data_IF_438565358604
#
_entry.id   IF_438565358604
#
_cell.length_a   1.000
_cell.length_b   1.000
_cell.length_c   1.000
_cell.angle_alpha   90.00
_cell.angle_beta   90.00
_cell.angle_gamma   90.00
#
_symmetry.space_group_name_H-M   'P 1'
#
loop_
_entity.id
_entity.type
_entity.pdbx_description
1 polymer ?
#
# COMPACT_ATOMS: atom_id res chain seq x y z
N UNK A 1 -17.46 25.62 -39.11
CA UNK A 1 -17.18 25.28 -38.09
C UNK A 1 -16.22 24.48 -37.29
N UNK A 2 -15.13 24.18 -36.95
CA UNK A 2 -14.36 23.38 -36.31
C UNK A 2 -15.04 22.75 -35.04
N UNK A 3 -15.86 21.40 -34.54
CA UNK A 3 -15.96 20.94 -33.31
C UNK A 3 -14.79 20.67 -32.77
N UNK A 4 -14.38 21.17 -31.20
CA UNK A 4 -13.66 20.70 -30.52
C UNK A 4 -13.34 19.26 -29.91
N UNK A 5 -13.03 18.21 -30.27
CA UNK A 5 -12.70 16.82 -29.81
C UNK A 5 -12.02 17.22 -28.67
N UNK A 6 -12.88 16.89 -27.68
CA UNK A 6 -13.06 16.45 -26.34
C UNK A 6 -11.61 15.31 -26.43
N UNK A 7 -10.33 15.39 -25.71
CA UNK A 7 -9.98 14.40 -25.42
C UNK A 7 -10.00 13.94 -23.54
N UNK A 8 -10.65 12.70 -23.94
CA UNK A 8 -10.91 11.89 -22.36
C UNK A 8 -9.47 11.28 -22.51
N UNK A 9 -8.88 12.13 -20.89
CA UNK A 9 -7.85 12.13 -20.16
C UNK A 9 -8.36 10.55 -20.17
N UNK A 10 -7.58 9.33 -20.28
CA UNK A 10 -8.05 8.01 -19.55
C UNK A 10 -7.05 8.04 -18.24
N UNK A 11 -7.48 8.23 -17.04
CA UNK A 11 -7.13 7.87 -15.96
C UNK A 11 -6.43 6.28 -15.88
N UNK A 12 -5.42 5.86 -16.25
CA UNK A 12 -4.71 4.53 -15.91
C UNK A 12 -5.11 4.23 -14.56
N UNK A 13 -6.20 3.50 -14.25
CA UNK A 13 -6.30 3.29 -13.20
C UNK A 13 -5.75 1.86 -12.65
N UNK A 14 -4.46 1.65 -11.59
CA UNK A 14 -3.60 0.22 -11.42
C UNK A 14 -4.55 -0.76 -11.93
N UNK A 15 -4.43 -1.24 -12.59
CA UNK A 15 -5.00 -2.35 -13.56
C UNK A 15 -4.77 -3.48 -13.27
N UNK A 16 -4.51 -4.53 -11.89
CA UNK A 16 -4.04 -5.42 -11.86
C UNK A 16 -4.57 -6.71 -12.57
N UNK A 17 -4.67 -7.55 -12.97
CA UNK A 17 -5.25 -8.29 -14.17
C UNK A 17 -5.69 -9.37 -13.34
N UNK A 18 -7.14 -9.83 -13.06
CA UNK A 18 -7.74 -10.45 -12.34
C UNK A 18 -8.86 -9.99 -11.72
N UNK A 19 -10.24 -11.06 -11.54
CA UNK A 19 -11.21 -10.66 -10.96
C UNK A 19 -11.67 -10.67 -9.82
N UNK A 20 -10.62 -10.17 -9.36
CA UNK A 20 -10.26 -10.13 -7.42
C UNK A 20 -10.72 -8.68 -7.04
N UNK A 21 -11.36 -8.64 -6.21
CA UNK A 21 -11.69 -6.87 -5.52
C UNK A 21 -10.01 -6.57 -4.76
N UNK A 22 -9.46 -5.95 -5.66
CA UNK A 22 -8.07 -5.13 -5.14
C UNK A 22 -8.81 -4.59 -4.18
N UNK A 23 -9.38 -4.27 -3.89
CA UNK A 23 -9.77 -3.25 -2.55
C UNK A 23 -9.78 -4.17 -1.28
N UNK A 24 -10.15 -5.47 -1.48
CA UNK A 24 -10.71 -6.57 0.00
C UNK A 24 -9.90 -7.22 -0.59
N UNK A 25 -8.05 -7.17 -0.46
CA UNK A 25 -7.34 -8.73 -0.69
C UNK A 25 -7.69 -9.95 0.70
N UNK A 26 -8.01 -9.39 1.30
CA UNK A 26 -8.02 -10.24 3.00
C UNK A 26 -10.10 -9.66 3.33
N UNK A 27 -10.53 -10.45 2.63
CA UNK A 27 -12.18 -10.11 3.06
C UNK A 27 -12.60 -10.93 4.77
N UNK A 28 -11.76 -11.48 4.71
CA UNK A 28 -12.38 -11.76 6.75
C UNK A 28 -10.67 -11.48 7.15
N UNK A 29 -11.24 -10.81 8.64
CA UNK A 29 -10.16 -10.60 9.67
C UNK A 29 -9.63 -12.17 10.17
N UNK A 30 -7.81 -11.96 9.68
CA UNK A 30 -6.73 -13.31 9.99
C UNK A 30 -6.53 -12.32 11.75
N UNK A 31 -7.16 -13.79 12.71
CA UNK A 31 -7.31 -13.48 13.87
C UNK A 31 -5.21 -13.25 14.45
N UNK A 32 -3.95 -14.34 13.96
CA UNK A 32 -2.93 -14.33 14.14
C UNK A 32 -2.26 -13.89 12.51
N UNK A 33 -2.18 -12.92 11.84
CA UNK A 33 -1.63 -12.70 10.78
C UNK A 33 -0.04 -12.71 11.00
N UNK A 34 0.79 -13.14 9.81
CA UNK A 34 2.11 -12.90 9.18
C UNK A 34 2.83 -12.46 7.78
N UNK A 35 3.91 -11.97 8.05
CA UNK A 35 3.68 -10.83 6.77
C UNK A 35 3.51 -11.70 5.64
N UNK A 36 4.77 -12.95 5.32
CA UNK A 36 4.51 -13.69 4.17
C UNK A 36 3.41 -14.66 3.74
N UNK A 37 2.78 -14.97 4.78
CA UNK A 37 1.39 -15.63 4.37
C UNK A 37 -0.06 -14.39 4.11
N UNK A 38 0.00 -13.07 4.69
CA UNK A 38 -1.42 -12.68 4.72
C UNK A 38 -1.59 -11.42 4.37
N UNK A 39 0.35 -10.65 5.20
CA UNK A 39 0.21 -9.36 4.46
C UNK A 39 0.93 -8.87 3.19
N UNK A 40 1.82 -9.29 2.79
CA UNK A 40 2.72 -9.36 1.26
C UNK A 40 1.90 -9.47 0.33
N UNK A 41 0.98 -10.51 0.31
CA UNK A 41 0.28 -11.07 -0.70
C UNK A 41 -1.06 -9.88 -0.99
N UNK A 42 -1.67 -9.15 0.21
CA UNK A 42 -2.23 -8.36 0.30
C UNK A 42 -1.78 -7.02 -0.20
N UNK A 43 -0.42 -6.58 -0.05
CA UNK A 43 -0.01 -5.27 -0.21
C UNK A 43 0.27 -5.52 -2.01
N UNK A 44 0.43 -6.50 -2.90
CA UNK A 44 0.94 -6.82 -3.58
C UNK A 44 -0.85 -6.55 -4.73
N UNK A 45 -1.49 -7.41 -3.88
CA UNK A 45 -2.96 -7.57 -5.01
C UNK A 45 -3.11 -5.88 -4.70
N UNK A 46 -3.51 -5.03 -3.81
CA UNK A 46 -4.06 -4.06 -3.81
C UNK A 46 -2.71 -2.64 -4.31
N UNK A 47 -1.49 -3.13 -3.84
CA UNK A 47 -0.91 -1.71 -3.84
C UNK A 47 0.60 -1.82 -5.24
N UNK A 48 0.67 -3.35 -4.89
CA UNK A 48 1.96 -3.75 -5.93
C UNK A 48 1.10 -3.98 -7.19
N UNK A 49 1.80 -3.14 -8.54
CA UNK A 49 1.65 -3.57 -9.97
C UNK A 49 2.55 -3.97 -10.81
N UNK A 50 3.15 -5.10 -11.08
CA UNK A 50 4.05 -5.54 -12.17
C UNK A 50 4.68 -4.46 -13.17
N UNK A 51 3.80 -3.72 -13.66
CA UNK A 51 3.77 -2.44 -14.56
C UNK A 51 4.45 -1.55 -14.26
N UNK A 52 4.72 -1.31 -13.23
CA UNK A 52 5.35 0.06 -12.24
C UNK A 52 4.57 1.57 -12.33
N UNK A 53 2.98 0.99 -12.53
CA UNK A 53 2.77 2.63 -12.21
C UNK A 53 2.37 2.85 -10.89
N UNK A 54 2.28 1.92 -9.58
CA UNK A 54 2.00 1.93 -8.04
C UNK A 54 3.15 1.47 -7.67
N UNK A 55 2.71 1.39 -6.53
CA UNK A 55 4.58 0.18 -5.41
C UNK A 55 4.78 -0.81 -6.21
N UNK A 56 5.03 -0.87 -7.46
CA UNK A 56 5.63 -1.88 -8.34
C UNK A 56 6.57 -1.54 -9.08
N UNK A 57 7.27 -2.39 -10.05
CA UNK A 57 8.70 -2.20 -10.91
C UNK A 57 10.23 -1.75 -9.99
N UNK A 58 10.85 -1.42 -10.99
CA UNK A 58 12.29 -0.79 -10.51
C UNK A 58 12.57 0.45 -9.75
N UNK A 59 11.17 1.16 -10.39
CA UNK A 59 11.10 2.94 -9.65
C UNK A 59 10.09 3.04 -9.06
N UNK A 60 9.39 2.21 -7.88
CA UNK A 60 8.29 2.42 -7.17
C UNK A 60 7.91 3.98 -6.89
N UNK A 61 6.25 4.59 -7.10
CA UNK A 61 6.05 5.95 -6.47
C UNK A 61 6.78 5.82 -4.70
N UNK A 62 6.90 6.29 -4.34
CA UNK A 62 6.82 6.22 -2.86
C UNK A 62 7.84 5.92 -2.15
N UNK A 63 8.79 4.89 -3.43
CA UNK A 63 10.62 4.27 -2.70
C UNK A 63 9.95 2.75 -1.96
N UNK A 64 8.64 2.28 -2.35
CA UNK A 64 8.50 0.89 -1.46
C UNK A 64 7.91 -0.23 -3.14
N UNK A 65 8.52 -1.12 -3.43
CA UNK A 65 8.23 -1.74 -4.26
C UNK A 65 7.68 -3.27 -3.28
N UNK A 66 6.08 -3.20 -3.75
CA UNK A 66 5.65 -4.42 -3.55
C UNK A 66 6.15 -5.84 -4.40
N UNK A 67 6.14 -5.46 -5.57
CA UNK A 67 6.33 -6.37 -6.21
C UNK A 67 7.41 -5.76 -7.33
N UNK A 68 8.25 -6.61 -8.10
CA UNK A 68 9.19 -6.07 -9.53
C UNK A 68 9.13 -6.85 -10.19
N UNK A 69 10.49 -6.74 -11.32
CA UNK A 69 10.61 -7.78 -12.04
C UNK A 69 12.62 -7.33 -12.16
N UNK A 70 13.01 -8.35 -12.07
CA UNK A 70 13.22 -9.54 -11.42
C UNK A 70 12.41 -9.40 -9.90
N UNK A 71 11.68 -10.58 -9.47
CA UNK A 71 10.50 -10.49 -8.16
C UNK A 71 12.16 -10.12 -6.97
N UNK A 72 11.17 -9.40 -6.13
CA UNK A 72 11.79 -9.01 -5.10
C UNK A 72 11.89 -10.18 -3.81
N UNK A 73 12.47 -10.42 -2.84
CA UNK A 73 12.50 -11.31 -1.46
C UNK A 73 11.68 -10.68 -0.85
N UNK A 74 10.40 -11.39 -0.11
CA UNK A 74 9.88 -11.32 1.31
C UNK A 74 10.58 -10.55 2.09
N UNK A 75 11.62 -11.10 2.48
CA UNK A 75 12.71 -10.07 3.18
C UNK A 75 12.94 -8.68 3.13
N UNK A 76 12.87 -8.50 1.42
CA UNK A 76 13.52 -7.26 0.78
C UNK A 76 12.55 -6.06 0.88
N UNK A 77 11.30 -6.64 0.79
CA UNK A 77 9.90 -6.01 1.04
C UNK A 77 9.43 -5.74 2.69
N UNK A 78 9.95 -6.63 3.58
CA UNK A 78 9.70 -6.28 4.61
C UNK A 78 10.44 -5.42 5.42
N UNK A 79 11.87 -5.66 5.19
CA UNK A 79 13.00 -4.46 5.39
C UNK A 79 12.54 -3.26 4.93
N UNK A 80 12.35 -3.33 3.44
CA UNK A 80 11.68 -1.51 3.01
C UNK A 80 10.65 -1.13 4.25
N UNK A 81 9.71 -1.96 4.64
CA UNK A 81 8.45 -1.63 5.66
C UNK A 81 9.15 -0.76 6.96
N UNK A 82 10.01 -1.56 7.39
CA UNK A 82 10.27 -2.01 8.91
C UNK A 82 11.81 -1.01 9.15
N UNK A 83 12.34 -0.80 8.48
CA UNK A 83 13.83 0.00 8.59
C UNK A 83 13.77 1.67 8.51
N UNK A 84 13.50 1.80 7.17
CA UNK A 84 13.75 2.79 6.30
C UNK A 84 12.95 3.93 7.01
N UNK A 85 12.95 5.36 6.92
CA UNK A 85 12.41 6.12 7.53
C UNK A 85 10.98 6.22 5.65
N UNK A 86 9.74 6.35 6.10
CA UNK A 86 9.00 6.60 4.82
C UNK A 86 9.61 8.08 4.12
N UNK A 87 9.93 8.60 2.74
CA UNK A 87 10.38 9.23 2.21
C UNK A 87 9.72 10.69 2.03
N UNK A 88 8.22 10.60 2.07
CA UNK A 88 7.82 11.60 2.65
C UNK A 88 6.27 11.84 3.43
N UNK A 89 6.59 11.39 4.71
CA UNK A 89 5.76 11.75 5.81
C UNK A 89 6.52 12.55 7.07
N UNK A 90 5.43 12.73 7.85
CA UNK A 90 5.72 13.93 8.57
C UNK A 90 6.81 12.98 9.46
N UNK A 91 7.62 13.85 10.56
CA UNK A 91 8.91 13.35 11.39
C UNK A 91 8.19 12.54 12.08
N UNK A 92 7.22 12.63 12.87
CA UNK A 92 6.46 11.48 13.75
C UNK A 92 6.01 10.41 13.38
N UNK A 93 6.26 10.06 11.06
CA UNK A 93 6.43 8.89 11.59
C UNK A 93 7.51 8.01 11.44
N UNK A 94 8.61 7.48 12.30
CA UNK A 94 9.69 6.93 11.98
C UNK A 94 9.90 5.97 10.94
N UNK A 95 8.85 5.19 11.00
CA UNK A 95 8.58 3.63 9.79
C UNK A 95 7.34 3.83 8.99
N UNK A 96 7.81 2.85 7.70
CA UNK A 96 6.28 2.57 7.01
C UNK A 96 5.59 1.90 7.86
N UNK A 97 6.10 1.20 8.84
CA UNK A 97 5.32 -0.40 9.73
C UNK A 97 6.24 0.12 10.93
N UNK A 98 5.85 0.45 12.32
CA UNK A 98 6.38 0.74 13.71
C UNK A 98 5.89 -0.76 14.05
N UNK A 99 6.64 -1.88 14.44
CA UNK A 99 6.69 -2.55 15.17
C UNK A 99 5.91 -3.00 16.53
N UNK A 100 5.01 -2.78 16.64
CA UNK A 100 4.07 -2.66 18.14
C UNK A 100 3.31 -1.54 18.00
N UNK A 101 3.00 -0.71 16.95
CA UNK A 101 2.24 0.75 17.13
C UNK A 101 2.03 0.84 15.66
N UNK A 102 0.71 0.25 15.79
CA UNK A 102 -0.24 1.05 14.32
C UNK A 102 -0.55 2.74 14.34
N UNK A 103 -0.77 3.31 15.26
CA UNK A 103 -1.19 3.91 15.20
C UNK A 103 0.19 5.35 14.41
N UNK A 104 1.38 4.43 15.13
CA UNK A 104 2.56 4.84 14.74
C UNK A 104 3.04 4.60 13.31
N UNK A 105 2.48 3.71 12.82
CA UNK A 105 3.04 3.30 11.65
C UNK A 105 2.09 3.90 10.01
N UNK A 106 3.30 5.01 8.97
CA UNK A 106 2.64 5.16 7.99
C UNK A 106 1.84 4.85 7.22
N UNK A 107 2.11 2.97 6.94
CA UNK A 107 1.01 2.28 6.44
C UNK A 107 -0.42 2.78 6.53
N UNK A 108 -0.48 2.54 8.06
CA UNK A 108 -1.86 2.36 8.48
C UNK A 108 -2.56 3.89 8.30
N UNK A 109 -1.73 5.37 8.20
CA UNK A 109 -2.49 6.52 8.02
C UNK A 109 -2.51 6.41 7.01
N UNK A 110 -1.95 5.97 5.79
CA UNK A 110 -1.88 6.24 4.53
C UNK A 110 -3.15 5.53 3.91
N UNK A 111 -3.50 4.11 4.59
CA UNK A 111 -4.64 3.24 3.83
C UNK A 111 -5.89 3.51 4.65
N UNK A 112 -6.13 4.52 5.81
CA UNK A 112 -7.12 5.08 6.23
C UNK A 112 -7.11 6.44 6.56
N UNK A 113 -6.48 7.40 6.21
CA UNK A 113 -6.91 8.71 6.24
C UNK A 113 -6.99 9.38 5.13
N UNK A 114 -7.90 10.26 5.16
CA UNK A 114 -7.89 11.40 3.60
C UNK A 114 -6.97 12.10 3.46
N UNK A 115 -6.00 12.66 4.23
CA UNK A 115 -4.95 13.67 4.12
C UNK A 115 -4.01 13.43 5.32
N UNK A 116 -3.00 11.76 4.87
CA UNK A 116 -2.16 11.04 5.47
C UNK A 116 -1.42 12.18 6.06
N UNK A 117 -1.04 12.24 7.44
CA UNK A 117 0.01 13.58 8.24
C UNK A 117 -0.32 14.85 8.10
N UNK A 118 -1.50 14.85 7.57
CA UNK A 118 -2.18 16.37 6.96
C UNK A 118 -1.76 16.70 5.28
N UNK A 119 -1.70 18.21 5.27
CA UNK A 119 -1.07 18.85 3.78
C UNK A 119 0.15 18.23 3.36
N UNK A 120 0.40 17.79 1.90
CA UNK A 120 1.07 17.64 1.89
C UNK A 120 2.34 16.53 1.73
N UNK A 121 1.55 15.77 2.15
CA UNK A 121 1.96 14.41 2.25
C UNK A 121 1.53 13.06 1.47
N UNK A 122 0.81 14.06 -0.19
CA UNK A 122 -0.05 13.31 -0.31
C UNK A 122 -1.36 12.95 -0.36
N UNK A 123 -2.35 11.66 -0.86
CA UNK A 123 -3.23 11.35 -1.15
C UNK A 123 -3.23 9.98 -0.14
N UNK A 124 -4.71 9.41 0.07
CA UNK A 124 -4.62 8.35 0.77
C UNK A 124 -4.52 7.01 0.04
N UNK A 125 -4.30 5.93 -0.03
CA UNK A 125 -3.75 4.61 -0.63
C UNK A 125 -5.00 3.66 -0.51
N UNK A 126 -5.09 3.21 -1.70
CA UNK A 126 -5.11 3.37 -2.85
C UNK A 126 -5.69 4.23 -3.96
N UNK A 127 -4.38 5.25 -4.21
CA UNK A 127 -4.67 6.52 -5.02
C UNK A 127 -5.69 5.79 -6.42
N UNK A 128 -6.90 6.80 -6.60
CA UNK A 128 -7.81 7.07 -7.19
C UNK A 128 -8.59 5.51 -7.17
N UNK A 129 -8.85 4.75 -6.22
CA UNK A 129 -9.39 3.36 -5.92
C UNK A 129 -10.09 3.47 -5.08
N UNK A 130 -10.87 3.05 -4.92
CA UNK A 130 -12.04 2.60 -3.57
C UNK A 130 -10.96 2.13 -2.08
N UNK A 131 -11.62 2.47 -1.20
CA UNK A 131 -10.54 2.54 0.04
C UNK A 131 -10.28 0.65 0.56
N UNK A 132 -9.36 0.64 1.17
CA UNK A 132 -9.01 -0.86 1.39
C UNK A 132 -10.30 -1.02 2.12
N UNK A 133 -10.85 -2.43 2.00
CA UNK A 133 -12.04 -2.70 3.19
C UNK A 133 -11.55 -2.84 4.58
N UNK A 134 -12.27 -3.02 4.82
CA UNK A 134 -12.00 -3.11 7.04
C UNK A 134 -11.74 -4.14 7.55
N UNK A 135 -12.09 -5.58 7.03
CA UNK A 135 -11.36 -6.70 7.18
C UNK A 135 -9.50 -6.63 6.84
N UNK A 136 -9.55 -6.16 5.73
CA UNK A 136 -8.21 -5.93 5.24
C UNK A 136 -7.10 -4.34 6.30
N UNK A 137 -7.74 -3.67 6.73
CA UNK A 137 -7.23 -2.73 7.34
C UNK A 137 -6.92 -3.09 8.74
N UNK A 138 -7.79 -4.58 9.50
CA UNK A 138 -7.80 -4.31 10.66
C UNK A 138 -6.73 -5.66 10.99
N UNK A 139 -6.49 -6.78 9.88
CA UNK A 139 -5.68 -7.69 9.92
C UNK A 139 -4.42 -6.63 9.46
N UNK A 140 -4.21 -6.09 8.82
CA UNK A 140 -2.92 -4.78 9.04
C UNK A 140 -2.36 -4.47 10.06
N UNK A 141 -3.46 -3.75 10.82
CA UNK A 141 -3.52 -3.81 12.09
C UNK A 141 -2.78 -4.48 12.99
N UNK A 142 -3.55 -5.33 13.45
CA UNK A 142 -3.43 -6.50 14.15
C UNK A 142 -1.92 -7.49 14.30
N UNK A 143 -1.51 -7.27 12.50
CA UNK A 143 -0.03 -7.78 12.57
C UNK A 143 1.06 -6.62 13.13
N UNK A 144 0.65 -5.64 13.06
CA UNK A 144 1.50 -4.15 13.29
C UNK A 144 1.72 -4.72 15.07
N UNK A 145 0.64 -4.81 15.01
CA UNK A 145 0.09 -4.35 17.21
C UNK A 145 0.84 -5.81 17.77
N UNK A 146 0.90 -6.44 17.06
CA UNK A 146 1.32 -8.07 17.48
C UNK A 146 2.94 -8.22 17.52
N UNK A 147 3.87 -6.87 16.77
CA UNK A 147 5.40 -6.69 16.85
C UNK A 147 5.76 -6.89 15.30
N UNK A 148 4.49 -6.81 14.37
CA UNK A 148 4.91 -7.17 12.78
C UNK A 148 5.55 -8.71 12.60
N UNK A 149 5.44 -9.79 12.49
CA UNK A 149 5.71 -10.73 12.77
C UNK A 149 6.00 -11.18 11.17
N UNK A 150 7.15 -11.81 10.75
CA UNK A 150 7.47 -12.06 9.52
C UNK A 150 6.78 -13.49 8.99
#
# INVERSE_FOLDING_TARGET
>A
MPRPAIALALVAACEGGGTQDTTCPIPTRVAAPTFTRDILPALQQSCGSRTGTCHGGNAPIGHVAYSSDPPRTAQDVYNDLTVPPPANAPATFLHRVTSGDSIRSWLVEKITKDQPGGSGYGARMPYGLPDVCLPTVTTITDWIDRGAPY
#
